data_IF_427045154678
#
_entry.id   IF_427045154678
#
_cell.length_a   1.000
_cell.length_b   1.000
_cell.length_c   1.000
_cell.angle_alpha   90.00
_cell.angle_beta   90.00
_cell.angle_gamma   90.00
#
_symmetry.space_group_name_H-M   'P 1'
#
loop_
_entity.id
_entity.type
_entity.pdbx_description
1 polymer ?
#
# COMPACT_ATOMS: atom_id res chain seq x y z
N UNK A 1 -15.06 -14.13 6.82
CA UNK A 1 -14.87 -14.02 5.53
C UNK A 1 -14.38 -14.58 4.52
N UNK A 2 -14.60 -15.75 3.87
CA UNK A 2 -13.83 -16.35 2.80
C UNK A 2 -12.80 -15.59 1.99
N UNK A 3 -11.59 -15.56 1.76
CA UNK A 3 -11.14 -15.18 0.40
C UNK A 3 -11.25 -15.05 -0.60
N UNK A 4 -11.65 -14.17 -1.73
CA UNK A 4 -12.39 -14.66 -3.09
C UNK A 4 -10.97 -14.87 -3.83
N UNK A 5 -11.31 -16.38 -4.20
CA UNK A 5 -10.47 -16.68 -5.40
C UNK A 5 -9.87 -15.83 -6.14
N UNK A 6 -8.59 -15.71 -6.69
CA UNK A 6 -7.75 -14.32 -7.88
C UNK A 6 -8.39 -14.74 -8.83
N UNK A 7 -8.75 -15.94 -9.66
CA UNK A 7 -9.41 -16.02 -11.23
C UNK A 7 -10.98 -15.01 -10.83
N UNK A 8 -11.59 -15.28 -9.63
CA UNK A 8 -12.70 -14.94 -10.09
C UNK A 8 -12.42 -12.98 -9.85
N UNK A 9 -11.37 -12.56 -9.37
CA UNK A 9 -11.51 -11.11 -9.10
C UNK A 9 -11.14 -10.34 -10.47
N UNK A 10 -10.06 -11.48 -11.37
CA UNK A 10 -9.95 -11.07 -12.37
C UNK A 10 -10.99 -11.40 -13.96
N UNK A 11 -11.58 -12.20 -13.63
CA UNK A 11 -12.95 -12.83 -14.40
C UNK A 11 -13.96 -11.58 -14.26
N UNK A 12 -14.14 -10.95 -12.65
CA UNK A 12 -15.33 -9.78 -12.56
C UNK A 12 -14.37 -8.51 -13.48
N UNK A 13 -13.47 -8.15 -13.20
CA UNK A 13 -12.61 -6.96 -13.83
C UNK A 13 -12.79 -7.38 -15.60
N UNK A 14 -12.45 -8.34 -15.93
CA UNK A 14 -12.86 -8.70 -17.43
C UNK A 14 -14.07 -8.07 -17.91
N UNK A 15 -15.15 -9.20 -17.20
CA UNK A 15 -16.29 -8.69 -17.04
C UNK A 15 -17.17 -7.36 -17.37
N UNK A 16 -16.53 -6.70 -16.47
CA UNK A 16 -16.88 -5.21 -16.10
C UNK A 16 -16.46 -4.61 -17.24
N UNK A 17 -15.12 -4.44 -17.52
CA UNK A 17 -14.33 -3.85 -18.53
C UNK A 17 -14.53 -4.21 -20.25
N UNK A 18 -14.80 -5.36 -20.39
CA UNK A 18 -15.55 -5.65 -21.67
C UNK A 18 -17.63 -5.31 -21.48
N UNK A 19 -17.99 -4.73 -20.87
CA UNK A 19 -19.41 -4.16 -20.56
C UNK A 19 -19.30 -2.94 -20.67
N UNK A 20 -17.87 -2.28 -20.90
CA UNK A 20 -17.74 -1.06 -20.73
C UNK A 20 -17.70 -0.22 -19.49
N UNK A 21 -18.07 -1.18 -18.37
CA UNK A 21 -18.39 -0.54 -16.85
C UNK A 21 -17.48 -0.19 -16.28
N UNK A 22 -17.27 1.46 -15.65
CA UNK A 22 -16.36 1.37 -15.17
C UNK A 22 -16.44 0.73 -13.69
N UNK A 23 -14.83 0.65 -13.29
CA UNK A 23 -14.96 0.08 -11.82
C UNK A 23 -13.48 0.55 -10.82
N UNK A 24 -13.38 0.15 -9.57
CA UNK A 24 -12.37 1.07 -8.96
C UNK A 24 -12.15 0.03 -8.10
N UNK A 25 -10.77 -0.19 -7.28
CA UNK A 25 -9.90 -1.19 -6.66
C UNK A 25 -9.63 -0.72 -5.06
N UNK A 26 -10.58 -1.23 -4.30
CA UNK A 26 -10.10 -0.40 -2.96
C UNK A 26 -8.70 -1.57 -2.00
N UNK A 27 -7.84 -1.56 -1.95
CA UNK A 27 -6.94 -1.54 -1.86
C UNK A 27 -6.60 -1.25 -0.12
N UNK A 28 -6.73 -2.63 1.00
CA UNK A 28 -6.50 -2.40 1.99
C UNK A 28 -4.82 -2.76 2.48
N UNK A 29 -3.88 -2.02 2.88
CA UNK A 29 -2.68 -2.69 3.36
C UNK A 29 -1.97 -1.88 4.22
N UNK A 30 -0.81 -2.30 4.88
CA UNK A 30 -0.42 -2.15 6.37
C UNK A 30 -1.06 -3.04 7.26
N UNK A 31 -1.09 -4.48 6.36
CA UNK A 31 -1.69 -5.04 7.53
C UNK A 31 -0.20 -6.06 8.48
N UNK A 32 -0.19 -5.91 9.08
CA UNK A 32 0.59 -6.45 10.16
C UNK A 32 0.73 -7.75 9.91
N UNK A 33 -0.24 -8.39 9.45
CA UNK A 33 -0.11 -9.95 9.08
C UNK A 33 0.46 -10.35 7.84
N UNK A 34 0.75 -8.76 6.73
CA UNK A 34 0.96 -9.42 5.63
C UNK A 34 2.61 -9.33 5.50
N UNK A 35 3.03 -10.85 5.01
CA UNK A 35 3.92 -11.01 4.21
C UNK A 35 4.81 -10.42 2.97
N UNK A 36 6.04 -10.17 2.89
CA UNK A 36 6.49 -9.76 1.56
C UNK A 36 5.61 -10.36 0.46
N UNK A 37 5.62 -11.75 0.41
CA UNK A 37 5.03 -13.07 -1.00
C UNK A 37 3.60 -12.37 -1.03
N UNK A 38 3.00 -11.52 0.15
CA UNK A 38 1.19 -11.19 0.03
C UNK A 38 1.54 -9.93 -0.88
N UNK A 39 1.89 -9.10 -0.40
CA UNK A 39 2.49 -8.17 -0.97
C UNK A 39 2.90 -8.25 -2.36
N UNK A 40 3.84 -9.24 -2.65
CA UNK A 40 4.17 -9.55 -4.02
C UNK A 40 2.40 -10.29 -5.32
N UNK A 41 2.16 -11.13 -4.44
CA UNK A 41 0.66 -11.78 -4.49
C UNK A 41 -0.47 -10.31 -5.67
N UNK A 42 -0.39 -9.30 -4.13
CA UNK A 42 -1.23 -8.43 -4.87
C UNK A 42 -0.79 -7.65 -5.81
N UNK A 43 0.78 -7.26 -5.79
CA UNK A 43 1.08 -6.57 -7.28
C UNK A 43 0.73 -6.79 -8.28
N UNK A 44 1.01 -8.30 -8.56
CA UNK A 44 0.54 -9.22 -9.22
C UNK A 44 -0.70 -9.13 -9.67
N UNK A 45 -1.59 -9.44 -8.85
CA UNK A 45 -3.06 -9.25 -9.49
C UNK A 45 -3.01 -7.83 -9.72
N UNK A 46 -3.15 -6.80 -9.31
CA UNK A 46 -3.30 -5.53 -10.12
C UNK A 46 -2.81 -5.58 -11.50
N UNK A 47 -1.17 -6.09 -11.94
CA UNK A 47 -0.70 -6.02 -13.01
C UNK A 47 -0.72 -6.96 -13.89
N UNK A 48 -2.21 -7.87 -13.58
CA UNK A 48 -3.02 -8.60 -14.47
C UNK A 48 -4.39 -8.27 -14.77
N UNK A 49 -4.86 -7.27 -13.92
CA UNK A 49 -6.59 -6.30 -14.50
C UNK A 49 -6.54 -5.90 -15.65
N UNK A 50 -7.44 -5.58 -16.19
CA UNK A 50 -7.95 -4.66 -17.15
C UNK A 50 -7.13 -3.16 -16.94
N UNK A 51 -6.31 -2.69 -18.16
CA UNK A 51 -5.81 -1.32 -17.66
C UNK A 51 -6.28 -0.51 -18.30
N UNK A 52 -6.30 0.97 -18.11
CA UNK A 52 -6.32 1.06 -16.44
C UNK A 52 -6.55 0.98 -15.03
N UNK A 53 -5.83 0.59 -14.64
CA UNK A 53 -6.44 0.06 -13.17
C UNK A 53 -6.86 1.40 -12.13
N UNK A 54 -8.08 1.39 -11.63
CA UNK A 54 -8.63 2.69 -10.59
C UNK A 54 -8.18 2.10 -9.41
N UNK A 55 -7.57 2.58 -8.39
CA UNK A 55 -7.53 2.54 -7.19
C UNK A 55 -8.87 3.73 -6.78
N UNK A 56 -9.47 2.91 -5.12
CA UNK A 56 -10.09 3.80 -4.94
C UNK A 56 -9.33 5.65 -4.64
N UNK A 57 -10.46 6.12 -4.32
CA UNK A 57 -9.67 7.65 -4.25
C UNK A 57 -8.36 8.35 -4.53
N UNK A 58 -7.54 7.59 -5.21
CA UNK A 58 -6.41 8.10 -5.10
C UNK A 58 -5.26 7.42 -4.21
N UNK A 59 -5.70 6.68 -3.35
CA UNK A 59 -5.09 6.49 -1.95
C UNK A 59 -5.39 5.16 -1.35
N UNK A 60 -4.44 4.73 -0.90
CA UNK A 60 -4.53 3.42 -0.36
C UNK A 60 -5.14 3.70 1.10
N UNK A 61 -6.23 2.46 1.36
CA UNK A 61 -6.67 2.08 2.89
C UNK A 61 -5.54 1.74 3.69
N UNK A 62 -5.42 2.19 5.25
CA UNK A 62 -4.77 1.29 5.89
C UNK A 62 -5.46 0.79 6.29
N UNK A 63 -5.26 -0.55 6.95
CA UNK A 63 -5.99 -1.38 7.88
C UNK A 63 -6.18 -0.78 9.53
N UNK A 64 -7.76 -0.93 9.83
CA UNK A 64 -7.67 -0.17 10.90
C UNK A 64 -8.55 -1.18 12.15
N UNK A 65 -8.39 -1.28 13.12
CA UNK A 65 -8.78 -1.94 14.27
C UNK A 65 -9.78 -1.62 14.43
N UNK A 66 -11.04 -2.49 15.14
CA UNK A 66 -11.92 -1.63 16.14
C UNK A 66 -12.28 -3.02 17.04
N UNK A 67 -12.82 -2.29 18.44
CA UNK A 67 -12.63 -3.40 19.44
C UNK A 67 -13.73 -3.97 19.27
N UNK A 68 -13.22 -5.25 19.90
CA UNK A 68 -14.33 -6.53 20.18
C UNK A 68 -14.39 -7.44 18.32
N UNK A 69 -13.18 -7.25 17.16
CA UNK A 69 -13.88 -7.90 16.35
C UNK A 69 -12.45 -8.93 16.13
N UNK A 70 -12.58 -10.23 15.79
CA UNK A 70 -11.19 -10.94 15.83
C UNK A 70 -10.27 -10.78 15.19
N UNK A 71 -10.05 -9.99 13.90
CA UNK A 71 -9.09 -9.50 13.43
C UNK A 71 -7.93 -8.43 14.70
N UNK A 72 -8.65 -7.78 15.42
CA UNK A 72 -8.62 -7.07 16.25
C UNK A 72 -7.42 -7.83 17.46
N UNK A 73 -7.84 -8.66 17.81
CA UNK A 73 -7.42 -10.01 18.91
C UNK A 73 -6.50 -10.67 18.24
N UNK A 74 -6.40 -11.10 16.90
CA UNK A 74 -5.28 -11.60 16.14
C UNK A 74 -4.38 -11.08 16.06
N UNK A 75 -4.37 -9.20 15.70
CA UNK A 75 -3.58 -8.89 16.03
C UNK A 75 -2.54 -8.29 17.13
N UNK A 76 -3.53 -8.30 18.38
CA UNK A 76 -2.72 -8.03 19.43
C UNK A 76 -1.60 -9.10 19.85
N UNK A 77 -2.27 -10.63 19.74
CA UNK A 77 -1.54 -11.98 19.29
C UNK A 77 -0.51 -11.59 19.14
N UNK A 78 -0.18 -10.79 17.99
CA UNK A 78 0.80 -11.13 16.93
C UNK A 78 1.75 -9.75 16.71
N UNK A 79 1.09 -8.40 17.23
CA UNK A 79 1.92 -7.24 17.03
C UNK A 79 3.59 -7.42 17.35
N UNK A 80 3.94 -8.36 18.00
CA UNK A 80 5.15 -8.23 18.12
C UNK A 80 6.11 -8.85 16.92
N UNK A 81 5.10 -9.83 15.95
CA UNK A 81 6.21 -10.45 14.74
C UNK A 81 5.57 -9.79 13.63
N UNK A 82 5.76 -8.62 13.01
CA UNK A 82 5.64 -7.68 12.02
C UNK A 82 6.43 -8.40 11.24
N UNK A 83 6.43 -8.82 9.90
CA UNK A 83 6.99 -9.55 8.89
C UNK A 83 7.76 -8.53 7.82
N UNK A 84 7.51 -7.22 8.02
CA UNK A 84 7.67 -6.65 7.23
C UNK A 84 7.67 -4.94 7.86
N UNK A 85 9.02 -4.27 7.46
CA UNK A 85 8.87 -2.82 7.99
C UNK A 85 8.42 -1.56 7.22
N UNK A 86 8.51 -0.67 7.59
CA UNK A 86 7.98 0.49 7.24
C UNK A 86 8.65 0.78 6.00
N UNK A 87 9.23 0.46 5.64
CA UNK A 87 10.60 0.76 4.69
C UNK A 87 9.74 -0.31 3.09
N UNK A 88 9.78 -1.59 3.85
CA UNK A 88 8.82 -2.68 2.88
C UNK A 88 7.37 -2.44 2.34
N UNK A 89 6.79 -1.93 3.71
CA UNK A 89 5.40 -1.17 2.98
C UNK A 89 5.21 0.08 1.58
N UNK A 90 6.32 0.60 1.87
CA UNK A 90 6.80 2.09 1.58
C UNK A 90 7.22 1.76 -0.04
N UNK A 91 7.72 0.83 0.24
CA UNK A 91 8.46 0.25 -1.23
C UNK A 91 6.95 -0.51 -2.20
N UNK A 92 6.03 -1.27 -1.80
CA UNK A 92 4.91 -1.60 -2.35
C UNK A 92 4.06 -0.92 -2.95
N UNK A 93 3.37 0.25 -1.38
CA UNK A 93 2.60 1.06 -1.60
C UNK A 93 2.54 1.67 -2.82
N UNK A 94 4.06 1.97 -3.03
CA UNK A 94 4.21 2.74 -4.54
C UNK A 94 4.13 2.44 -5.49
N UNK A 95 5.04 1.00 -5.63
CA UNK A 95 4.48 0.04 -6.73
C UNK A 95 2.38 0.23 -6.83
N UNK A 96 1.93 -0.13 -5.95
CA UNK A 96 0.86 -0.86 -6.02
C UNK A 96 -0.24 1.01 -6.62
N UNK A 97 0.68 1.87 -6.40
CA UNK A 97 -0.19 2.99 -6.51
C UNK A 97 0.30 3.54 -7.81
N UNK A 98 1.63 3.10 -8.50
CA UNK A 98 2.10 3.52 -9.81
C UNK A 98 1.48 2.08 -10.61
N UNK A 99 1.01 1.48 -10.48
CA UNK A 99 0.29 0.92 -11.44
C UNK A 99 -0.62 1.19 -12.17
N UNK A 100 -1.30 2.07 -11.50
CA UNK A 100 -2.60 3.16 -11.87
C UNK A 100 -1.75 4.24 -13.45
N UNK A 101 -0.73 4.47 -13.17
CA UNK A 101 -0.41 5.28 -14.12
C UNK A 101 0.87 5.02 -15.58
N UNK A 102 0.99 3.39 -15.04
CA UNK A 102 2.48 2.84 -15.63
C UNK A 102 2.18 1.65 -16.13
N UNK A 103 2.55 1.24 -17.52
CA UNK A 103 2.38 0.06 -17.71
C UNK A 103 3.07 -1.44 -17.09
N UNK A 104 2.37 -2.98 -16.94
CA UNK A 104 2.94 -3.47 -15.93
C UNK A 104 4.32 -3.90 -16.12
N UNK A 105 4.67 -4.30 -17.18
CA UNK A 105 5.87 -4.34 -17.62
C UNK A 105 7.18 -3.70 -16.66
N UNK A 106 6.47 -2.12 -16.89
CA UNK A 106 7.24 -1.09 -16.31
C UNK A 106 7.30 -1.14 -14.86
N UNK A 107 6.35 -1.22 -14.45
CA UNK A 107 6.51 -1.90 -12.89
C UNK A 107 6.81 -2.75 -12.22
N UNK A 108 6.83 -4.57 -12.92
CA UNK A 108 7.91 -5.43 -12.40
C UNK A 108 9.40 -5.14 -12.90
N UNK A 109 9.76 -4.26 -13.74
CA UNK A 109 10.68 -3.65 -13.61
C UNK A 109 11.44 -2.85 -12.32
N UNK A 110 10.78 -1.63 -12.24
CA UNK A 110 11.02 -1.47 -10.31
C UNK A 110 10.69 -2.29 -9.94
N UNK A 111 9.91 -3.02 -9.39
CA UNK A 111 9.45 -4.14 -8.63
C UNK A 111 11.21 -5.21 -8.26
N UNK A 112 11.22 -5.31 -9.69
CA UNK A 112 13.01 -6.22 -9.49
C UNK A 112 14.05 -5.52 -8.89
N UNK A 113 14.03 -3.85 -8.95
CA UNK A 113 15.07 -3.35 -8.02
C UNK A 113 15.75 -3.54 -6.84
N UNK A 114 17.09 -4.36 -6.50
CA UNK A 114 17.32 -4.26 -5.12
C UNK A 114 17.48 -2.22 -4.75
N UNK A 115 17.78 -1.38 -5.77
CA UNK A 115 18.07 -0.08 -5.34
C UNK A 115 16.66 0.47 -4.83
N UNK A 116 15.95 0.45 -5.49
CA UNK A 116 14.38 0.98 -5.35
C UNK A 116 13.89 0.42 -3.59
N UNK A 117 13.87 -0.95 -3.90
CA UNK A 117 13.82 -2.10 -2.25
C UNK A 117 14.09 -1.21 -1.84
N UNK A 118 15.49 -0.78 -1.22
CA UNK A 118 16.50 0.00 -0.19
C UNK A 118 15.80 1.64 0.00
N UNK A 119 15.33 2.34 -1.29
CA UNK A 119 15.36 3.59 -1.69
C UNK A 119 13.73 3.89 -2.21
N UNK A 120 13.13 3.20 -1.42
CA UNK A 120 11.69 3.58 -1.86
C UNK A 120 11.55 4.64 -1.98
N UNK A 121 11.50 5.80 -1.82
CA UNK A 121 11.20 7.08 -2.23
C UNK A 121 11.80 7.50 -3.16
N UNK A 122 12.87 7.26 -4.17
CA UNK A 122 12.90 7.14 -5.25
C UNK A 122 11.59 6.91 -6.08
N UNK A 123 11.30 6.09 -6.07
CA UNK A 123 9.92 5.60 -6.93
C UNK A 123 8.66 7.02 -6.65
N UNK A 124 9.00 7.99 -5.85
CA UNK A 124 8.31 9.50 -6.60
C UNK A 124 8.25 9.85 -7.93
N UNK A 125 9.85 9.92 -8.33
CA UNK A 125 9.63 10.04 -9.59
C UNK A 125 9.28 9.75 -11.05
N UNK A 126 8.99 8.54 -10.48
CA UNK A 126 7.78 7.57 -11.61
C UNK A 126 6.52 7.85 -11.77
N UNK A 127 5.47 8.60 -10.64
CA UNK A 127 4.75 9.60 -10.85
C UNK A 127 4.54 10.30 -11.91
N UNK A 128 2.71 10.49 -12.61
CA UNK A 128 3.19 11.66 -13.52
C UNK A 128 3.12 13.09 -12.49
N UNK A 129 3.07 14.13 -12.85
CA UNK A 129 3.87 15.37 -12.38
C UNK A 129 2.25 15.96 -11.32
N UNK A 130 1.38 15.31 -11.97
CA UNK A 130 -0.21 15.52 -11.03
C UNK A 130 -0.35 14.69 -10.23
N UNK A 131 0.51 13.49 -9.78
CA UNK A 131 0.45 12.58 -9.04
C UNK A 131 -0.24 12.97 -7.68
N UNK A 132 -1.37 12.84 -7.04
CA UNK A 132 -2.61 13.23 -6.26
C UNK A 132 -1.22 12.92 -4.75
N UNK A 133 -1.80 13.55 -4.17
CA UNK A 133 -1.68 14.24 -2.46
C UNK A 133 -1.50 12.43 -1.92
N UNK A 134 -1.99 11.59 -2.34
CA UNK A 134 -1.56 10.25 -1.46
C UNK A 134 0.43 9.95 -1.32
N UNK A 135 0.76 10.39 -2.38
CA UNK A 135 2.52 10.33 -2.30
C UNK A 135 2.95 11.11 -1.33
N UNK A 136 2.57 12.33 -0.61
CA UNK A 136 2.75 13.67 -0.06
C UNK A 136 2.06 12.83 1.39
N UNK A 137 1.49 12.17 1.21
CA UNK A 137 0.13 11.41 2.40
C UNK A 137 1.17 10.33 3.02
N UNK A 138 1.54 9.00 2.25
CA UNK A 138 2.73 8.13 2.36
C UNK A 138 3.71 8.94 3.35
N UNK A 139 4.51 10.15 3.26
CA UNK A 139 5.16 10.77 3.74
C UNK A 139 5.01 11.01 5.49
N UNK A 140 3.59 11.32 5.42
CA UNK A 140 3.06 11.65 6.71
C UNK A 140 2.61 10.46 7.47
N UNK A 141 2.98 9.18 7.12
CA UNK A 141 2.36 8.19 7.80
C UNK A 141 3.28 7.56 9.34
N UNK A 142 3.98 8.53 9.84
CA UNK A 142 4.11 8.20 11.56
C UNK A 142 2.62 7.90 12.19
N UNK A 143 2.23 6.89 12.58
CA UNK A 143 1.46 6.79 13.61
C UNK A 143 1.35 8.06 14.12
N UNK A 144 -0.05 8.23 14.91
CA UNK A 144 0.01 9.76 15.73
C UNK A 144 0.65 9.44 16.66
N UNK A 145 0.46 8.20 17.61
CA UNK A 145 1.36 7.56 18.80
C UNK A 145 3.08 7.97 18.63
N UNK A 146 3.42 7.85 17.23
CA UNK A 146 4.99 7.74 16.82
C UNK A 146 5.16 9.10 17.03
N UNK A 147 4.00 10.18 16.47
CA UNK A 147 4.42 11.43 16.53
C UNK A 147 4.18 12.10 18.13
N UNK A 148 3.76 11.66 18.79
CA UNK A 148 3.13 11.95 19.97
C UNK A 148 4.38 11.72 20.93
N UNK A 149 5.24 10.56 20.91
CA UNK A 149 6.15 10.07 21.50
C UNK A 149 7.47 10.94 20.66
N UNK A 150 7.62 10.96 19.74
CA UNK A 150 8.58 11.63 19.22
C UNK A 150 8.99 13.30 20.02
N UNK A 151 7.53 14.19 19.75
CA UNK A 151 7.12 15.25 20.35
C UNK A 151 7.63 15.17 21.93
N UNK A 152 7.40 14.03 22.64
CA UNK A 152 8.31 14.12 23.93
C UNK A 152 9.33 14.02 24.10
N UNK A 153 9.75 13.30 23.12
CA UNK A 153 11.09 12.92 23.32
C UNK A 153 12.35 14.09 22.63
N UNK A 154 11.58 15.03 21.61
CA UNK A 154 12.31 15.83 21.31
C UNK A 154 12.02 17.33 22.03
N UNK A 155 11.07 17.40 23.07
CA UNK A 155 10.24 18.71 23.60
C UNK A 155 11.60 19.66 24.25
N UNK A 156 12.96 18.94 24.69
CA UNK A 156 13.46 19.86 25.31
C UNK A 156 14.84 20.38 24.53
N UNK A 157 15.22 19.66 23.04
CA UNK A 157 15.64 20.23 22.30
C UNK A 157 15.80 21.38 21.19
N UNK A 158 14.52 21.36 21.38
CA UNK A 158 14.22 23.12 20.39
C UNK A 158 14.11 24.31 21.05
N UNK A 159 13.83 24.17 22.58
CA UNK A 159 13.66 25.33 23.00
C UNK A 159 14.83 25.70 23.97
N UNK A 160 16.13 25.86 23.27
CA UNK A 160 17.45 26.28 23.98
C UNK A 160 18.35 26.76 23.09
N UNK A 161 18.68 27.91 22.48
CA UNK A 161 19.49 28.77 21.38
C UNK A 161 19.11 29.75 21.14
#
# INVERSE_FOLDING_TARGET
>A
MRPAPREMVLNAARNLAEAGIDYSIDIITNNPLETEEDCGKTLDLLLELPQPVKIGSDTLSYLSYFPNYELTRVYEEQKESHPLDEQRYAFYNRLFLLSQYRPPDFIRKLASSRYLRKHPEQLQYFFPGQAPYAVQLLQRTIPQALRDRAKQKLGPVLIGG
#
